data_IF_213076535909
#
_entry.id   IF_213076535909
#
_cell.length_a   1.000
_cell.length_b   1.000
_cell.length_c   1.000
_cell.angle_alpha   90.00
_cell.angle_beta   90.00
_cell.angle_gamma   90.00
#
_symmetry.space_group_name_H-M   'P 1'
#
loop_
_entity.id
_entity.type
_entity.pdbx_description
1 polymer ?
#
# COMPACT_ATOMS: atom_id res chain seq x y z
N UNK A 1 -11.78 19.29 18.23
CA UNK A 1 -12.34 17.37 18.62
C UNK A 1 -13.10 17.48 16.96
N UNK A 2 -13.15 16.45 16.15
CA UNK A 2 -13.65 16.33 15.13
C UNK A 2 -15.14 16.92 15.15
N UNK A 3 -16.09 17.23 14.21
CA UNK A 3 -17.46 17.50 13.85
C UNK A 3 -18.39 16.05 14.14
N UNK A 4 -18.96 16.39 14.69
CA UNK A 4 -20.54 15.11 15.24
C UNK A 4 -20.81 14.43 13.83
N UNK A 5 -20.97 15.06 12.97
CA UNK A 5 -21.69 14.72 11.49
C UNK A 5 -20.17 13.42 11.09
N UNK A 6 -19.16 13.77 11.17
CA UNK A 6 -17.92 12.77 10.43
C UNK A 6 -17.73 11.99 11.54
N UNK A 7 -18.30 12.13 12.69
CA UNK A 7 -17.91 10.70 13.67
C UNK A 7 -19.08 9.83 13.07
N UNK A 8 -20.26 10.43 12.84
CA UNK A 8 -21.75 9.42 12.49
C UNK A 8 -21.10 8.50 11.58
N UNK A 9 -20.39 9.11 9.90
CA UNK A 9 -20.34 8.67 8.67
C UNK A 9 -18.87 7.78 9.40
N UNK A 10 -18.25 8.04 10.01
CA UNK A 10 -17.24 7.08 10.62
C UNK A 10 -17.40 5.61 10.50
N UNK A 11 -18.73 5.93 11.78
CA UNK A 11 -19.26 4.68 11.96
C UNK A 11 -19.86 4.01 10.80
N UNK A 12 -21.10 4.41 10.01
CA UNK A 12 -21.38 4.07 9.44
C UNK A 12 -20.32 2.87 8.01
N UNK A 13 -18.87 3.83 8.25
CA UNK A 13 -18.18 3.18 7.22
C UNK A 13 -17.34 2.04 7.59
N UNK A 14 -17.32 1.98 9.24
CA UNK A 14 -16.94 0.47 9.72
C UNK A 14 -18.13 -0.22 9.41
N UNK A 15 -18.96 -0.18 9.59
CA UNK A 15 -20.36 -1.38 9.49
C UNK A 15 -20.26 -1.72 7.88
N UNK A 16 -20.10 -0.95 7.51
CA UNK A 16 -20.04 -1.44 5.62
C UNK A 16 -18.42 -2.18 5.19
N UNK A 17 -17.35 -1.66 6.22
CA UNK A 17 -16.26 -2.49 6.02
C UNK A 17 -16.40 -3.77 6.74
N UNK A 18 -16.92 -3.91 7.50
CA UNK A 18 -16.90 -5.54 8.50
C UNK A 18 -17.99 -6.12 7.59
N UNK A 19 -19.20 -5.56 7.00
CA UNK A 19 -20.07 -6.68 5.92
C UNK A 19 -19.77 -7.03 5.00
N UNK A 20 -18.74 -6.41 3.92
CA UNK A 20 -17.39 -6.21 3.16
C UNK A 20 -16.92 -7.39 3.43
N UNK A 21 -15.97 -7.14 4.48
CA UNK A 21 -15.34 -8.27 5.11
C UNK A 21 -16.17 -9.72 5.28
N UNK A 22 -16.69 -9.88 6.03
CA UNK A 22 -17.54 -11.42 6.18
C UNK A 22 -17.75 -11.68 4.78
N UNK A 23 -18.53 -10.93 3.72
CA UNK A 23 -18.57 -11.39 2.41
C UNK A 23 -17.56 -11.85 1.99
N UNK A 24 -16.46 -11.25 1.41
CA UNK A 24 -15.24 -12.07 0.91
C UNK A 24 -14.67 -12.89 1.44
N UNK A 25 -14.80 -12.88 2.86
CA UNK A 25 -14.17 -14.17 3.57
C UNK A 25 -14.99 -15.52 3.60
N UNK A 26 -16.85 -15.28 3.38
CA UNK A 26 -17.48 -16.56 2.78
C UNK A 26 -17.03 -17.24 1.49
N UNK A 27 -16.93 -15.95 0.48
CA UNK A 27 -16.79 -16.47 -0.75
C UNK A 27 -15.82 -17.27 -1.04
N UNK A 28 -14.24 -16.43 -0.30
CA UNK A 28 -13.01 -17.17 -0.79
C UNK A 28 -12.02 -17.98 0.20
N UNK A 29 -12.95 -17.53 1.23
CA UNK A 29 -12.65 -18.95 2.48
C UNK A 29 -10.81 -18.41 2.93
N UNK A 30 -10.17 -17.22 2.46
CA UNK A 30 -9.31 -16.89 3.06
C UNK A 30 -9.74 -15.72 3.92
N UNK A 31 -8.46 -15.16 4.85
CA UNK A 31 -8.84 -13.87 5.43
C UNK A 31 -8.65 -12.71 5.10
N UNK A 32 -9.33 -11.69 4.46
CA UNK A 32 -9.63 -10.44 3.65
C UNK A 32 -8.66 -9.82 4.77
N UNK A 33 -7.62 -8.69 3.97
CA UNK A 33 -6.78 -7.87 4.61
C UNK A 33 -7.84 -6.77 4.82
N UNK A 34 -7.88 -6.46 6.10
CA UNK A 34 -8.91 -5.75 6.94
C UNK A 34 -8.29 -4.15 6.73
N UNK A 35 -7.04 -3.79 6.71
CA UNK A 35 -6.56 -2.73 5.70
C UNK A 35 -7.61 -1.64 4.50
N UNK A 36 -7.68 -2.80 3.73
CA UNK A 36 -8.41 -2.94 2.24
C UNK A 36 -9.98 -3.08 2.51
N UNK A 37 -10.48 -3.86 3.19
CA UNK A 37 -11.49 -3.99 3.38
C UNK A 37 -12.45 -2.91 3.82
N UNK A 38 -11.52 -1.90 4.41
CA UNK A 38 -12.29 -0.69 5.51
C UNK A 38 -12.07 0.08 4.16
N UNK A 39 -11.87 0.43 2.87
CA UNK A 39 -11.50 1.09 1.86
C UNK A 39 -12.77 0.92 0.87
N UNK A 40 -13.96 1.43 0.92
CA UNK A 40 -14.58 1.17 -0.11
C UNK A 40 -14.90 1.76 -1.69
N UNK A 41 -14.44 2.83 -1.50
CA UNK A 41 -14.23 3.91 -2.27
C UNK A 41 -13.37 3.27 -3.85
N UNK A 42 -14.05 3.92 -4.64
CA UNK A 42 -13.34 3.93 -6.08
C UNK A 42 -11.82 4.73 -6.38
N UNK A 43 -11.91 5.81 -5.33
CA UNK A 43 -10.70 7.14 -5.34
C UNK A 43 -10.05 6.65 -4.77
N UNK A 44 -9.81 5.39 -3.62
CA UNK A 44 -8.88 4.62 -3.23
C UNK A 44 -8.00 3.92 -4.01
N UNK A 45 -7.65 3.90 -5.61
CA UNK A 45 -7.07 2.98 -6.41
C UNK A 45 -5.59 3.04 -6.30
N UNK A 46 -5.33 4.53 -6.26
CA UNK A 46 -3.70 4.57 -6.47
C UNK A 46 -3.20 4.49 -5.05
N UNK A 47 -3.99 4.55 -3.68
CA UNK A 47 -3.64 4.65 -2.71
C UNK A 47 -3.26 3.00 -2.28
N UNK A 48 -4.39 1.84 -2.86
CA UNK A 48 -4.31 0.35 -2.95
C UNK A 48 -2.81 0.24 -4.14
N UNK A 49 -2.87 0.80 -4.29
CA UNK A 49 -1.89 0.10 -5.38
C UNK A 49 -0.60 0.61 -5.10
N UNK A 50 -0.37 1.61 -4.38
CA UNK A 50 1.17 1.64 -3.58
C UNK A 50 1.20 0.92 -1.97
N UNK A 51 -0.56 0.74 -1.04
CA UNK A 51 0.10 -0.07 -0.45
C UNK A 51 -0.06 -1.55 -0.55
N UNK A 52 -0.11 -1.87 -2.07
CA UNK A 52 0.17 -3.78 -2.10
C UNK A 52 1.70 -3.08 -1.84
N UNK A 53 1.98 -2.48 -3.14
CA UNK A 53 3.34 -2.83 -3.54
C UNK A 53 4.29 -2.45 -1.88
N UNK A 54 4.22 -1.34 -0.94
CA UNK A 54 5.07 -1.58 0.39
C UNK A 54 4.81 -3.04 0.89
N UNK A 55 3.58 -3.64 1.14
CA UNK A 55 3.25 -4.63 1.81
C UNK A 55 3.82 -5.70 1.32
N UNK A 56 4.08 -6.02 0.02
CA UNK A 56 4.78 -7.08 -0.89
C UNK A 56 6.21 -6.82 -0.61
N UNK A 57 7.22 -5.45 -0.63
CA UNK A 57 8.21 -4.74 -0.16
C UNK A 57 8.19 -5.21 1.44
N UNK A 58 7.18 -5.59 2.29
CA UNK A 58 7.12 -6.23 3.50
C UNK A 58 7.55 -4.87 5.00
N UNK A 59 6.64 -3.97 4.37
CA UNK A 59 6.24 -2.94 5.55
C UNK A 59 5.03 -3.52 6.09
N UNK A 60 4.75 -3.08 6.86
CA UNK A 60 3.78 -2.85 8.03
C UNK A 60 3.07 -1.47 7.38
N UNK A 61 1.85 -1.75 6.62
CA UNK A 61 1.06 -0.35 6.49
C UNK A 61 -0.47 -0.44 6.99
N UNK A 62 -0.45 0.77 7.39
CA UNK A 62 -2.34 1.40 8.10
C UNK A 62 -2.77 2.11 6.84
N UNK A 63 -3.85 1.90 6.87
CA UNK A 63 -4.88 3.01 5.74
C UNK A 63 -5.10 4.26 6.54
N UNK A 64 -5.73 5.48 6.04
CA UNK A 64 -6.06 6.23 6.57
C UNK A 64 -6.59 6.07 7.70
N UNK A 65 -4.98 6.79 8.77
CA UNK A 65 -5.18 7.09 10.09
C UNK A 65 -5.01 8.85 10.74
N UNK A 66 -5.85 8.49 11.83
CA UNK A 66 -6.13 9.67 11.97
C UNK A 66 -5.28 10.60 12.96
N UNK A 67 -4.57 11.60 12.79
CA UNK A 67 -3.80 12.47 13.78
C UNK A 67 -4.12 13.42 14.18
N UNK A 68 -4.70 13.76 14.86
CA UNK A 68 -5.66 14.96 15.49
C UNK A 68 -7.13 14.64 14.70
N UNK A 69 -6.75 16.42 14.06
CA UNK A 69 -8.33 16.32 13.14
C UNK A 69 -7.67 16.18 11.56
N UNK A 70 -6.43 15.71 11.43
CA UNK A 70 -6.06 15.08 10.09
C UNK A 70 -6.17 13.91 9.83
N UNK A 71 -6.10 13.38 8.24
CA UNK A 71 -6.57 11.83 8.33
C UNK A 71 -5.15 12.00 7.32
N UNK A 72 -4.56 11.06 7.65
CA UNK A 72 -3.12 10.36 6.12
C UNK A 72 -3.70 9.11 5.60
N UNK A 73 -3.36 9.27 4.16
CA UNK A 73 -3.93 8.02 3.13
C UNK A 73 -3.30 6.98 3.66
N UNK A 74 -1.73 6.59 3.65
CA UNK A 74 -1.03 5.64 4.69
C UNK A 74 0.03 5.58 5.52
N UNK A 75 0.06 5.01 6.53
CA UNK A 75 1.26 5.19 7.47
C UNK A 75 1.99 4.08 7.72
N UNK A 76 3.39 4.01 8.04
CA UNK A 76 4.40 2.96 8.41
C UNK A 76 5.17 3.05 9.57
N UNK A 77 4.19 2.47 11.11
CA UNK A 77 4.56 3.04 12.25
C UNK A 77 5.71 3.00 12.38
N UNK A 78 6.27 1.86 12.31
CA UNK A 78 7.62 1.11 12.47
C UNK A 78 8.61 2.45 12.13
N UNK A 79 8.37 3.24 11.09
CA UNK A 79 9.32 4.60 10.62
C UNK A 79 8.71 5.86 10.76
N UNK A 80 7.56 6.17 11.69
CA UNK A 80 6.96 6.94 12.04
C UNK A 80 6.77 8.13 10.28
N UNK A 81 6.49 7.22 9.09
CA UNK A 81 6.49 8.02 8.19
C UNK A 81 4.61 7.47 7.73
N UNK A 82 4.74 8.86 7.13
CA UNK A 82 3.03 8.93 6.89
C UNK A 82 3.55 9.08 5.14
N UNK A 83 2.92 8.22 4.07
CA UNK A 83 2.67 8.79 2.68
C UNK A 83 1.15 9.54 2.17
N UNK A 84 1.07 10.37 1.50
CA UNK A 84 0.35 11.03 1.09
C UNK A 84 0.29 10.38 -0.42
N UNK A 85 -0.95 10.08 -0.76
CA UNK A 85 -1.14 9.51 -2.54
C UNK A 85 -1.82 11.35 -3.24
N UNK A 86 -0.85 11.87 -3.94
CA UNK A 86 -2.10 13.45 -3.98
C UNK A 86 -2.32 12.84 -5.98
N UNK A 87 -3.89 12.81 -5.83
CA UNK A 87 -4.99 13.24 -6.86
C UNK A 87 -4.66 14.20 -7.44
N UNK A 88 -4.81 14.15 -8.58
CA UNK A 88 -3.99 14.73 -9.93
C UNK A 88 -5.95 15.95 -9.80
N UNK A 89 -5.65 16.75 -8.96
CA UNK A 89 -6.00 17.80 -8.97
C UNK A 89 -5.05 18.84 -8.84
N UNK A 90 -4.48 20.25 -9.81
CA UNK A 90 -3.58 20.85 -9.44
C UNK A 90 -4.78 22.06 -9.20
N UNK A 91 -5.49 22.46 -8.50
CA UNK A 91 -5.94 23.32 -7.48
C UNK A 91 -5.04 24.00 -6.71
N UNK A 92 -4.26 24.24 -7.63
CA UNK A 92 -3.22 25.80 -7.14
C UNK A 92 -3.45 26.25 -6.32
N UNK A 93 -4.93 27.07 -5.80
CA UNK A 93 -5.32 27.99 -4.76
C UNK A 93 -4.61 28.02 -3.47
N UNK A 94 -4.32 29.47 -3.12
CA UNK A 94 -3.12 29.83 -1.88
C UNK A 94 -3.76 29.03 -0.95
N UNK A 95 -5.41 28.83 -0.59
CA UNK A 95 -5.95 28.29 0.54
C UNK A 95 -5.61 27.04 0.23
N UNK A 96 -5.43 25.93 -0.35
CA UNK A 96 -5.28 24.56 -0.39
C UNK A 96 -3.45 24.18 0.03
N UNK A 97 -2.71 25.09 -0.69
CA UNK A 97 -1.61 25.34 -0.57
C UNK A 97 -1.39 25.70 1.50
N UNK A 98 -1.86 26.37 1.54
CA UNK A 98 -2.03 27.00 3.33
C UNK A 98 -2.34 25.54 4.02
N UNK A 99 -3.32 25.03 4.02
CA UNK A 99 -3.91 24.49 4.47
C UNK A 99 -3.16 22.77 4.79
N UNK A 100 -2.24 22.01 3.32
CA UNK A 100 -1.34 21.48 3.31
C UNK A 100 -0.44 21.67 3.80
N UNK A 101 0.27 22.79 4.09
CA UNK A 101 1.62 23.52 4.90
C UNK A 101 0.90 22.92 6.29
N UNK A 102 0.01 23.99 6.59
CA UNK A 102 -0.49 23.48 7.66
C UNK A 102 -0.64 21.98 8.45
N UNK A 103 -1.44 21.34 7.89
CA UNK A 103 -1.23 19.78 8.01
C UNK A 103 0.29 18.76 8.21
N UNK A 104 1.42 19.39 7.38
CA UNK A 104 2.58 19.06 7.43
C UNK A 104 3.40 19.45 8.51
N UNK A 105 3.01 20.97 8.77
CA UNK A 105 3.65 21.42 9.32
C UNK A 105 2.96 20.24 11.23
N UNK A 106 2.00 20.28 11.28
CA UNK A 106 1.48 19.49 12.61
C UNK A 106 2.42 18.08 12.83
N UNK A 107 2.12 17.35 11.78
CA UNK A 107 2.47 16.12 11.19
C UNK A 107 3.81 16.03 11.94
N UNK A 108 4.81 16.88 11.29
CA UNK A 108 6.47 16.72 11.35
C UNK A 108 6.43 17.52 13.00
N UNK A 109 6.06 18.70 13.27
CA UNK A 109 5.98 19.22 14.83
C UNK A 109 5.69 18.52 16.09
N UNK A 110 4.68 18.24 15.72
CA UNK A 110 3.46 17.93 16.97
C UNK A 110 3.58 16.57 17.36
N UNK A 111 3.38 15.44 15.97
CA UNK A 111 3.44 13.93 16.11
C UNK A 111 4.80 13.31 15.72
N UNK A 112 5.76 14.08 15.00
CA UNK A 112 7.20 13.75 14.96
C UNK A 112 7.28 12.90 14.11
N UNK A 113 6.38 12.88 13.07
CA UNK A 113 5.72 11.92 11.84
C UNK A 113 7.25 13.07 10.52
N UNK A 114 8.31 11.99 9.49
CA UNK A 114 8.01 11.73 8.13
C UNK A 114 7.29 11.89 7.42
N UNK A 115 6.83 13.01 6.66
CA UNK A 115 5.74 12.79 5.41
C UNK A 115 6.57 12.54 3.88
N UNK A 116 6.35 11.88 3.10
CA UNK A 116 6.56 11.70 1.83
C UNK A 116 5.25 11.73 1.25
N UNK A 117 5.06 12.66 -0.13
CA UNK A 117 4.09 12.73 -0.85
C UNK A 117 4.30 12.05 -2.46
N UNK A 118 3.59 11.56 -2.92
CA UNK A 118 3.91 11.34 -4.33
C UNK A 118 2.37 11.38 -5.13
N UNK A 119 2.41 11.94 -6.24
CA UNK A 119 1.72 12.11 -7.08
C UNK A 119 1.19 10.63 -7.71
N UNK A 120 -0.14 10.73 -8.23
CA UNK A 120 -0.88 10.20 -8.51
C UNK A 120 -0.06 9.29 -9.98
N UNK A 121 0.43 9.95 -10.93
CA UNK A 121 1.22 9.99 -11.85
C UNK A 121 2.81 8.77 -11.48
N UNK A 122 3.49 9.58 -10.47
CA UNK A 122 4.19 8.40 -9.49
C UNK A 122 3.55 7.20 -9.19
N UNK A 123 2.77 7.05 -8.72
CA UNK A 123 2.04 5.93 -7.90
C UNK A 123 2.06 5.13 -9.43
N UNK A 124 1.21 5.81 -10.02
CA UNK A 124 0.27 4.82 -11.70
C UNK A 124 1.46 4.22 -12.22
N UNK A 125 2.90 5.11 -12.65
CA UNK A 125 3.13 5.12 -13.79
C UNK A 125 5.03 4.08 -13.21
N UNK A 126 5.06 4.73 -11.85
CA UNK A 126 6.27 4.17 -11.28
C UNK A 126 6.44 3.72 -9.86
N UNK A 127 5.39 2.64 -9.68
CA UNK A 127 5.24 2.08 -8.14
C UNK A 127 6.47 1.91 -7.63
N UNK A 128 7.08 1.21 -7.91
CA UNK A 128 8.39 0.62 -7.82
C UNK A 128 9.12 1.55 -7.46
N UNK A 129 9.30 2.68 -7.68
CA UNK A 129 10.96 3.61 -7.32
C UNK A 129 9.53 4.59 -6.24
N UNK A 130 8.53 4.23 -6.56
CA UNK A 130 8.06 4.95 -4.75
C UNK A 130 8.23 4.00 -3.86
N UNK A 131 8.41 2.50 -3.52
CA UNK A 131 8.72 1.59 -2.90
C UNK A 131 10.25 2.16 -2.57
N UNK A 132 11.27 2.27 -3.58
CA UNK A 132 12.41 2.77 -3.54
C UNK A 132 13.03 3.82 -2.77
N UNK A 133 11.99 5.15 -2.89
CA UNK A 133 12.00 5.99 -2.39
C UNK A 133 11.64 6.04 -0.98
N UNK A 134 10.89 5.27 -0.89
CA UNK A 134 10.02 4.72 0.68
C UNK A 134 11.64 4.00 1.49
N UNK A 135 12.03 3.10 0.84
CA UNK A 135 13.63 2.48 1.06
C UNK A 135 14.28 2.67 1.37
N UNK A 136 14.88 4.06 0.96
CA UNK A 136 15.84 5.51 1.04
C UNK A 136 15.52 5.97 2.32
N UNK A 137 14.56 6.34 2.78
CA UNK A 137 13.71 7.25 3.66
C UNK A 137 13.77 6.30 4.95
N UNK A 138 13.51 4.83 4.97
CA UNK A 138 13.37 3.69 6.13
C UNK A 138 14.47 2.44 6.09
N UNK A 139 15.33 2.93 5.70
CA UNK A 139 15.86 1.46 4.81
C UNK A 139 14.75 -0.11 4.33
N UNK A 140 15.90 -0.48 3.80
CA UNK A 140 14.80 -1.85 3.23
C UNK A 140 14.36 -2.51 4.39
N UNK A 141 13.18 -3.03 5.07
CA UNK A 141 12.49 -4.22 5.73
C UNK A 141 13.26 -5.19 5.62
N UNK A 142 13.33 -5.78 6.83
CA UNK A 142 14.17 -7.07 6.66
C UNK A 142 12.81 -8.45 6.34
N UNK A 143 13.29 -8.86 5.54
CA UNK A 143 12.31 -9.44 4.65
C UNK A 143 11.90 -10.59 5.75
N UNK A 144 11.41 -11.44 5.58
CA UNK A 144 10.81 -12.67 6.45
C UNK A 144 11.69 -13.59 5.55
N UNK A 145 12.58 -14.70 6.76
CA UNK A 145 13.39 -15.89 6.07
C UNK A 145 12.46 -17.04 5.56
N UNK A 146 11.48 -16.74 5.67
CA UNK A 146 10.20 -17.98 5.31
C UNK A 146 9.68 -17.32 3.75
N UNK A 147 9.96 -16.13 4.13
CA UNK A 147 9.07 -15.27 2.69
C UNK A 147 10.69 -15.24 1.62
N UNK A 148 11.84 -15.31 1.95
CA UNK A 148 12.81 -15.88 0.83
C UNK A 148 13.11 -17.21 0.74
N UNK A 149 12.49 -18.31 1.91
CA UNK A 149 12.72 -19.49 1.90
C UNK A 149 11.19 -19.93 0.50
N UNK A 150 10.24 -19.74 0.54
CA UNK A 150 9.37 -19.69 -0.43
C UNK A 150 9.64 -19.44 -1.65
N UNK A 151 10.16 -18.13 -1.89
CA UNK A 151 10.46 -17.42 -3.33
C UNK A 151 11.74 -18.36 -3.83
N UNK A 152 12.58 -18.58 -3.04
CA UNK A 152 13.61 -19.24 -3.26
C UNK A 152 13.23 -21.02 -3.95
N UNK A 153 12.33 -21.90 -3.40
CA UNK A 153 11.88 -22.88 -3.91
C UNK A 153 11.27 -22.66 -4.88
N UNK A 154 10.10 -21.80 -5.13
CA UNK A 154 9.72 -21.82 -6.08
C UNK A 154 10.55 -20.82 -7.70
N UNK A 155 11.70 -20.40 -6.99
CA UNK A 155 12.91 -19.90 -8.34
C UNK A 155 13.41 -21.62 -9.16
N UNK A 156 13.75 -22.38 -7.86
CA UNK A 156 14.29 -23.34 -7.94
C UNK A 156 13.40 -24.67 -8.81
N UNK A 157 12.16 -24.27 -8.84
CA UNK A 157 10.82 -25.19 -9.42
C UNK A 157 10.93 -24.67 -11.01
N UNK A 158 10.64 -22.90 -10.74
CA UNK A 158 10.97 -22.58 -12.35
C UNK A 158 12.13 -22.85 -12.94
N UNK A 159 13.08 -22.95 -12.61
CA UNK A 159 14.35 -23.60 -13.35
C UNK A 159 14.81 -25.00 -13.72
N UNK A 160 14.00 -26.05 -12.77
CA UNK A 160 13.61 -27.10 -13.42
C UNK A 160 12.96 -27.31 -14.57
N UNK A 161 12.05 -26.66 -14.14
CA UNK A 161 10.95 -26.51 -15.15
C UNK A 161 11.29 -26.22 -16.77
N UNK A 162 12.18 -25.34 -16.64
CA UNK A 162 13.21 -24.56 -17.87
C UNK A 162 13.80 -25.62 -18.33
N UNK A 163 14.68 -26.21 -17.87
CA UNK A 163 16.13 -27.58 -18.16
C UNK A 163 14.96 -28.65 -18.44
N UNK A 164 13.62 -29.18 -17.31
CA UNK A 164 13.08 -30.01 -18.38
C UNK A 164 12.18 -29.88 -19.80
N UNK A 165 11.77 -28.55 -19.92
CA UNK A 165 11.19 -28.39 -21.47
C UNK A 165 12.53 -28.13 -22.15
N UNK A 166 13.57 -27.95 -22.24
CA UNK A 166 14.91 -27.68 -22.94
C UNK A 166 15.08 -29.01 -23.30
N UNK A 167 15.20 -29.92 -22.36
CA UNK A 167 15.53 -31.52 -22.95
C UNK A 167 14.84 -32.29 -23.70
N UNK A 168 13.30 -32.39 -23.36
CA UNK A 168 11.67 -32.71 -24.35
C UNK A 168 12.41 -31.99 -25.62
N UNK A 169 12.25 -30.58 -26.27
CA UNK A 169 12.53 -29.71 -27.16
C UNK A 169 13.90 -30.51 -27.80
N UNK A 170 15.06 -30.81 -27.24
CA UNK A 170 16.25 -31.25 -28.08
C UNK A 170 15.70 -32.56 -28.29
N UNK A 171 15.26 -33.64 -27.91
CA UNK A 171 14.88 -34.91 -27.82
C UNK A 171 13.93 -35.01 -29.20
N UNK A 172 13.00 -34.06 -29.79
CA UNK A 172 12.29 -33.83 -30.26
C UNK A 172 13.12 -33.53 -31.81
N UNK A 173 14.24 -32.80 -31.78
CA UNK A 173 15.27 -32.29 -32.59
C UNK A 173 15.78 -33.81 -33.26
N UNK A 174 16.21 -34.28 -32.51
CA UNK A 174 16.79 -35.36 -32.40
C UNK A 174 16.33 -36.45 -33.50
N UNK A 175 14.73 -36.99 -33.46
CA UNK A 175 14.23 -37.97 -33.67
C UNK A 175 13.55 -37.13 -35.30
N UNK A 176 14.41 -36.33 -35.76
CA UNK A 176 13.74 -36.25 -37.29
C UNK A 176 14.98 -36.13 -38.31
#
# INVERSE_FOLDING_TARGET
MPPIKIKIIRKINFIKAVGHYIRIWRKEKKMPDWQLAKVTDKNFYIEKKLYLALKNAGYKVKTHVIFGSYEVDLYLPKHKLVIEADGYTFHNSPEQKERDRMKEQILKKKYKLKVKRFTSKQITKRTDWCVEKVAELTGRPRQSIWKKFGQLIIDVGDLALTVIKDLFQKESQHKR
#
